data_IF_520395446553
#
_entry.id   IF_520395446553
#
_cell.length_a   1.000
_cell.length_b   1.000
_cell.length_c   1.000
_cell.angle_alpha   90.00
_cell.angle_beta   90.00
_cell.angle_gamma   90.00
#
_symmetry.space_group_name_H-M   'P 1'
#
loop_
_entity.id
_entity.type
_entity.pdbx_description
1 polymer ?
#
# COMPACT_ATOMS: atom_id res chain seq x y z
N UNK A 1 22.48 16.64 24.94
CA UNK A 1 22.58 16.05 25.50
C UNK A 1 20.80 15.30 25.59
N UNK A 2 20.19 16.46 25.27
CA UNK A 2 18.40 15.79 25.33
C UNK A 2 17.47 15.39 24.22
N UNK A 3 18.73 15.65 22.77
CA UNK A 3 17.87 15.55 21.41
C UNK A 3 18.28 14.03 21.06
N UNK A 4 19.36 13.02 21.79
CA UNK A 4 19.81 11.65 21.49
C UNK A 4 17.92 11.34 22.21
N UNK A 5 17.84 11.38 23.01
CA UNK A 5 16.75 10.63 23.51
C UNK A 5 15.73 10.67 22.83
N UNK A 6 15.04 11.69 22.32
CA UNK A 6 14.50 12.17 21.81
C UNK A 6 13.75 11.39 19.93
N UNK A 7 15.39 11.78 19.31
CA UNK A 7 15.29 10.70 18.55
C UNK A 7 15.38 9.29 18.46
N UNK A 8 15.50 8.73 19.37
CA UNK A 8 15.59 7.65 19.64
C UNK A 8 14.35 7.19 20.09
N UNK A 9 13.22 7.98 20.59
CA UNK A 9 12.48 7.49 20.70
C UNK A 9 10.78 7.85 19.82
N UNK A 10 11.46 8.73 19.00
CA UNK A 10 10.73 8.38 17.71
C UNK A 10 11.14 7.33 16.92
N UNK A 11 12.27 6.95 16.16
CA UNK A 11 12.62 6.16 16.21
C UNK A 11 12.16 4.40 16.47
N UNK A 12 11.69 4.56 17.77
CA UNK A 12 11.29 3.31 18.59
C UNK A 12 10.08 3.35 18.01
N UNK A 13 8.74 4.43 18.34
CA UNK A 13 7.74 4.67 17.54
C UNK A 13 7.97 4.22 16.35
N UNK A 14 8.92 4.77 15.35
CA UNK A 14 8.81 4.67 14.14
C UNK A 14 8.56 2.68 13.55
N UNK A 15 9.58 2.40 14.57
CA UNK A 15 9.52 1.08 14.32
C UNK A 15 7.93 -0.11 15.36
N UNK A 16 7.56 0.80 16.12
CA UNK A 16 6.42 0.02 16.30
C UNK A 16 5.42 0.42 15.43
N UNK A 17 5.12 1.33 14.32
CA UNK A 17 4.54 1.66 13.88
C UNK A 17 4.84 0.73 12.29
N UNK A 18 5.97 -0.02 11.62
CA UNK A 18 6.39 -0.40 10.68
C UNK A 18 5.53 -1.67 10.57
N UNK A 19 4.35 -1.20 9.61
CA UNK A 19 3.47 -2.53 9.06
C UNK A 19 4.22 -3.43 8.34
N UNK A 20 4.50 -4.41 8.48
CA UNK A 20 4.97 -5.25 8.22
C UNK A 20 3.79 -6.45 7.40
N UNK A 21 4.72 -7.12 6.51
CA UNK A 21 4.44 -7.90 5.36
C UNK A 21 5.12 -9.39 5.06
N UNK A 22 3.93 -10.14 5.01
CA UNK A 22 4.34 -11.81 5.46
C UNK A 22 4.15 -11.90 3.50
N UNK A 23 5.62 -12.34 3.19
CA UNK A 23 5.90 -12.49 1.86
C UNK A 23 6.53 -14.19 1.97
N UNK A 24 6.34 -14.57 0.32
CA UNK A 24 6.93 -15.81 0.16
C UNK A 24 7.59 -15.55 -0.64
N UNK A 25 9.08 -15.89 -0.55
CA UNK A 25 10.02 -15.85 -1.31
C UNK A 25 11.17 -16.87 -1.11
N UNK A 26 11.22 -17.45 -2.74
CA UNK A 26 11.78 -19.14 -2.50
C UNK A 26 11.07 -19.75 -1.59
N UNK A 27 9.80 -20.15 -1.74
CA UNK A 27 9.31 -21.02 -1.19
C UNK A 27 9.47 -21.05 0.27
N UNK A 28 9.64 -19.72 0.73
CA UNK A 28 9.59 -19.57 2.55
C UNK A 28 9.22 -18.41 2.34
N UNK A 29 8.53 -18.76 4.20
CA UNK A 29 7.48 -17.32 4.71
C UNK A 29 8.24 -16.50 5.18
N UNK A 30 8.48 -15.18 4.90
CA UNK A 30 9.13 -14.06 5.58
C UNK A 30 8.40 -13.27 5.87
N UNK A 31 8.39 -12.98 7.30
CA UNK A 31 7.75 -11.53 7.84
C UNK A 31 8.82 -10.03 7.25
N UNK A 32 8.48 -9.12 6.66
CA UNK A 32 9.53 -8.18 6.59
C UNK A 32 8.72 -6.45 6.20
N UNK A 33 9.68 -5.91 6.76
CA UNK A 33 9.21 -4.11 6.67
C UNK A 33 8.46 -4.02 5.49
N UNK A 34 7.09 -3.19 5.08
CA UNK A 34 6.72 -2.96 4.74
C UNK A 34 7.32 -2.34 3.16
N UNK A 35 8.21 -1.48 3.37
CA UNK A 35 9.09 -0.66 2.93
C UNK A 35 10.38 -1.33 2.27
N UNK A 36 9.89 -2.84 2.21
CA UNK A 36 11.07 -3.51 1.74
C UNK A 36 10.51 -4.27 0.73
N UNK A 37 9.22 -3.97 0.84
CA UNK A 37 8.37 -4.69 -0.89
C UNK A 37 8.96 -4.34 -2.03
N UNK A 38 9.25 -5.34 -2.98
CA UNK A 38 9.33 -5.40 -4.81
C UNK A 38 8.36 -5.01 -5.24
N UNK A 39 8.46 -4.72 -6.35
CA UNK A 39 7.29 -5.44 -7.53
C UNK A 39 7.63 -6.66 -7.70
N UNK A 40 6.75 -8.18 -7.32
CA UNK A 40 6.58 -9.34 -7.79
C UNK A 40 6.96 -10.34 -6.67
N UNK A 41 6.90 -9.50 -5.23
CA UNK A 41 6.81 -10.28 -3.93
C UNK A 41 5.12 -10.83 -4.11
N UNK A 42 5.40 -12.11 -3.56
CA UNK A 42 4.19 -12.46 -3.00
C UNK A 42 3.43 -12.75 -1.79
N UNK A 43 2.79 -11.89 -1.84
CA UNK A 43 2.07 -11.21 0.40
C UNK A 43 1.13 -11.94 0.21
N UNK A 44 1.27 -12.70 1.65
CA UNK A 44 -0.12 -13.44 2.16
C UNK A 44 -0.68 -12.33 2.84
N UNK A 45 -1.94 -12.70 2.68
CA UNK A 45 -3.05 -11.32 3.74
C UNK A 45 -4.22 -12.29 4.81
N UNK A 46 -4.32 -11.89 5.39
CA UNK A 46 -5.15 -12.55 6.41
C UNK A 46 -5.94 -11.29 7.18
N UNK A 47 -7.22 -11.62 8.51
CA UNK A 47 -8.02 -10.98 8.39
C UNK A 47 -7.48 -10.09 9.31
N UNK A 48 -7.21 -8.54 9.76
CA UNK A 48 -6.86 -7.69 10.25
C UNK A 48 -5.54 -6.94 9.52
N UNK A 49 -5.28 -8.09 8.59
CA UNK A 49 -3.96 -7.43 7.95
C UNK A 49 -3.99 -6.31 7.25
N UNK A 50 -3.17 -5.10 7.40
CA UNK A 50 -3.14 -3.58 6.43
C UNK A 50 -2.34 -4.21 5.10
N UNK A 51 -2.86 -3.75 3.76
CA UNK A 51 -2.46 -4.17 2.37
C UNK A 51 -1.06 -3.24 2.56
N UNK A 52 -0.21 -3.55 2.24
CA UNK A 52 1.17 -2.80 2.44
C UNK A 52 1.39 -1.89 1.20
N UNK A 53 0.96 -2.82 -0.47
CA UNK A 53 1.20 -2.05 -1.60
C UNK A 53 0.29 -2.34 -2.29
N UNK A 54 -0.09 -2.02 -3.80
CA UNK A 54 -0.84 -2.13 -4.58
C UNK A 54 -0.98 -3.59 -5.31
N UNK A 55 -1.58 -4.68 -4.82
CA UNK A 55 -1.48 -5.88 -4.92
C UNK A 55 -2.43 -6.84 -5.90
N UNK A 56 -1.81 -7.63 -7.00
CA UNK A 56 -3.09 -8.07 -7.87
C UNK A 56 -3.22 -9.46 -7.11
N UNK A 57 -4.41 -9.83 -6.58
CA UNK A 57 -5.00 -11.17 -5.99
C UNK A 57 -4.53 -12.22 -7.27
N UNK A 58 -4.17 -13.56 -6.65
CA UNK A 58 -3.69 -14.28 -7.25
C UNK A 58 -4.79 -15.93 -6.69
N UNK A 59 -4.94 -15.50 -5.32
CA UNK A 59 -5.72 -16.55 -4.51
C UNK A 59 -6.50 -16.01 -3.65
N UNK A 60 -7.65 -15.85 -3.77
CA UNK A 60 -8.63 -15.52 -2.51
C UNK A 60 -9.43 -16.68 -1.98
N UNK A 61 -10.10 -16.56 -0.77
CA UNK A 61 -10.87 -17.18 -0.08
C UNK A 61 -11.47 -16.31 0.52
N UNK A 62 -12.93 -15.93 0.70
CA UNK A 62 -13.55 -15.16 1.09
C UNK A 62 -13.28 -13.48 1.51
N UNK A 63 -12.26 -13.42 0.74
CA UNK A 63 -11.51 -12.01 1.29
C UNK A 63 -12.34 -10.64 1.27
N UNK A 64 -12.14 -10.22 1.98
CA UNK A 64 -12.99 -9.00 1.92
C UNK A 64 -11.98 -7.68 2.06
N UNK A 65 -11.88 -6.20 1.62
CA UNK A 65 -11.47 -5.53 1.36
C UNK A 65 -12.08 -4.16 2.08
N UNK A 66 -11.53 -3.24 3.07
CA UNK A 66 -12.33 -2.03 2.99
C UNK A 66 -11.25 -1.22 2.84
N UNK A 67 -11.69 -0.56 1.50
CA UNK A 67 -10.72 0.50 0.64
C UNK A 67 -10.95 2.16 1.30
N UNK A 68 -11.83 2.65 2.24
CA UNK A 68 -12.09 4.30 2.55
C UNK A 68 -10.95 5.21 2.41
N UNK A 69 -9.80 4.49 2.25
CA UNK A 69 -8.95 5.30 2.13
C UNK A 69 -8.47 5.73 0.70
N UNK A 70 -9.21 5.21 -0.33
CA UNK A 70 -9.23 5.23 -1.64
C UNK A 70 -10.37 6.39 -2.04
N UNK A 71 -11.80 5.43 -1.87
CA UNK A 71 -12.91 5.14 -2.29
C UNK A 71 -14.02 6.10 -1.60
N UNK A 72 -13.31 6.72 0.03
CA UNK A 72 -14.52 7.15 0.85
C UNK A 72 -15.40 6.25 1.45
N UNK A 73 -15.59 5.14 1.10
CA UNK A 73 -16.50 4.36 1.61
C UNK A 73 -16.31 3.32 2.27
N UNK A 74 -16.88 3.09 4.00
CA UNK A 74 -15.93 2.27 4.64
C UNK A 74 -16.85 1.04 4.80
N UNK A 75 -17.73 0.30 3.32
CA UNK A 75 -18.30 -1.27 3.45
C UNK A 75 -17.04 -1.71 2.62
N UNK A 76 -17.18 -2.91 3.28
CA UNK A 76 -16.31 -4.20 2.92
C UNK A 76 -16.35 -4.36 1.18
N UNK A 77 -15.79 -4.14 0.41
CA UNK A 77 -16.14 -4.89 -1.00
C UNK A 77 -15.18 -5.89 -1.07
N UNK A 78 -15.87 -7.19 -1.49
CA UNK A 78 -15.57 -8.47 -1.64
C UNK A 78 -14.56 -8.47 -3.02
N UNK A 79 -13.70 -9.43 -2.60
CA UNK A 79 -12.50 -9.31 -3.37
C UNK A 79 -11.82 -10.66 -4.07
N UNK A 80 -11.45 -10.71 -5.19
CA UNK A 80 -11.48 -11.96 -5.57
C UNK A 80 -10.51 -12.42 -6.85
N UNK A 81 -9.74 -13.43 -7.30
CA UNK A 81 -8.95 -13.57 -8.39
C UNK A 81 -9.52 -13.80 -9.99
N UNK A 82 -10.23 -12.56 -10.03
CA UNK A 82 -11.48 -12.78 -11.84
C UNK A 82 -10.29 -11.72 -12.11
N UNK A 83 -10.49 -12.13 -13.71
CA UNK A 83 -10.04 -11.55 -14.91
C UNK A 83 -11.20 -10.35 -14.93
N UNK A 84 -10.99 -8.74 -15.11
CA UNK A 84 -11.53 -7.93 -15.40
C UNK A 84 -11.62 -7.64 -17.25
N UNK A 85 -12.20 -7.78 -17.80
CA UNK A 85 -12.51 -7.35 -19.24
C UNK A 85 -12.26 -6.04 -19.63
N UNK A 86 -13.15 -5.14 -18.88
CA UNK A 86 -12.76 -3.83 -19.27
C UNK A 86 -11.81 -3.13 -18.61
N UNK A 87 -11.07 -2.46 -19.98
CA UNK A 87 -10.03 -1.32 -19.27
C UNK A 87 -10.32 -0.33 -18.37
N UNK A 88 -11.61 -0.08 -18.58
CA UNK A 88 -11.98 1.25 -17.69
C UNK A 88 -12.97 1.75 -16.75
N UNK A 89 -12.48 0.53 -15.88
CA UNK A 89 -12.80 -0.26 -14.69
C UNK A 89 -12.58 1.30 -13.49
N UNK A 90 -13.45 1.71 -12.34
CA UNK A 90 -12.64 2.68 -11.49
C UNK A 90 -12.25 1.80 -10.54
N UNK A 91 -11.87 2.74 -9.59
CA UNK A 91 -10.41 1.90 -8.55
C UNK A 91 -11.93 0.96 -7.77
N UNK A 92 -12.93 1.67 -7.12
CA UNK A 92 -13.50 0.63 -6.55
C UNK A 92 -13.89 -0.55 -6.58
N UNK A 93 -14.25 -0.53 -8.29
CA UNK A 93 -14.79 -1.63 -9.11
C UNK A 93 -13.78 -2.54 -9.08
N UNK A 94 -12.21 -2.79 -9.24
CA UNK A 94 -11.40 -3.75 -9.42
C UNK A 94 -10.96 -4.50 -8.00
N UNK A 95 -12.11 -5.87 -8.32
CA UNK A 95 -12.32 -6.55 -7.65
C UNK A 95 -10.58 -7.48 -7.18
N UNK A 96 -10.48 -7.36 -8.36
CA UNK A 96 -9.09 -8.77 -8.20
C UNK A 96 -7.72 -7.56 -8.07
N UNK A 97 -8.03 -6.41 -7.13
CA UNK A 97 -6.58 -5.66 -6.63
C UNK A 97 -7.13 -5.23 -5.21
N UNK A 98 -5.93 -4.94 -4.94
CA UNK A 98 -6.07 -4.58 -3.61
C UNK A 98 -4.99 -3.45 -3.76
N UNK A 99 -5.40 -2.80 -2.99
CA UNK A 99 -5.02 -1.10 -2.71
C UNK A 99 -3.79 -0.78 -0.98
N UNK A 100 -2.86 -0.22 -1.39
CA UNK A 100 -2.18 0.09 -0.39
C UNK A 100 -3.40 0.89 1.25
N UNK A 101 -3.29 0.71 1.93
CA UNK A 101 -4.00 1.33 3.63
C UNK A 101 -5.08 0.99 3.13
N UNK A 102 -5.62 -0.24 2.29
CA UNK A 102 -6.49 -1.34 2.56
C UNK A 102 -6.83 -1.89 3.90
N UNK A 103 -7.68 -2.52 4.47
CA UNK A 103 -8.11 -3.31 5.93
C UNK A 103 -8.46 -4.47 5.43
N UNK A 104 -8.25 -5.70 5.55
CA UNK A 104 -8.82 -6.94 5.20
C UNK A 104 -9.52 -7.22 6.16
N UNK A 105 -10.92 -7.56 6.25
CA UNK A 105 -11.79 -7.16 7.02
C UNK A 105 -11.93 -8.67 7.43
N UNK A 106 -11.99 -9.36 6.36
CA UNK A 106 -12.49 -10.62 5.97
C UNK A 106 -12.25 -11.61 5.48
N UNK A 107 -11.84 -12.73 5.53
CA UNK A 107 -11.05 -13.85 4.45
C UNK A 107 -9.13 -13.98 4.35
N UNK A 108 -9.06 -14.62 3.50
CA UNK A 108 -7.55 -14.51 3.65
C UNK A 108 -7.07 -14.81 1.84
N UNK A 109 -5.60 -13.79 1.42
CA UNK A 109 -5.89 -14.46 -0.19
C UNK A 109 -4.25 -14.18 0.09
N UNK A 110 -3.76 -14.97 -1.16
CA UNK A 110 -2.36 -14.33 -1.95
C UNK A 110 -2.31 -13.14 -2.98
N UNK A 111 -1.43 -12.80 -2.71
CA UNK A 111 -1.55 -11.45 -3.50
C UNK A 111 0.07 -11.04 -4.40
N UNK A 112 -0.26 -10.95 -5.79
CA UNK A 112 1.23 -10.31 -5.90
C UNK A 112 1.34 -8.83 -6.13
N UNK A 113 2.64 -7.91 -5.83
CA UNK A 113 3.10 -6.45 -5.60
C UNK A 113 2.89 -6.45 -7.09
N UNK A 114 2.48 -5.02 -7.50
CA UNK A 114 2.49 -4.64 -9.13
C UNK A 114 3.07 -3.47 -8.76
N UNK A 115 2.49 -2.49 -7.66
CA UNK A 115 3.74 -1.30 -7.50
C UNK A 115 3.67 -0.54 -6.18
N UNK A 116 4.68 -0.21 -5.43
CA UNK A 116 5.24 0.36 -4.20
C UNK A 116 4.98 1.64 -3.66
N UNK A 117 5.06 2.30 -2.83
CA UNK A 117 5.41 3.03 -2.54
C UNK A 117 4.58 4.56 -3.28
N UNK A 118 5.35 5.59 -3.92
CA UNK A 118 5.15 6.50 -4.44
C UNK A 118 3.71 6.33 -5.80
N UNK A 119 4.87 5.33 -6.06
CA UNK A 119 3.64 4.90 -7.44
C UNK A 119 2.23 3.91 -6.87
N UNK A 120 1.94 3.57 -5.78
CA UNK A 120 0.71 3.01 -5.54
C UNK A 120 -0.65 3.92 -5.89
N UNK A 121 -1.54 3.72 -5.66
CA UNK A 121 -2.85 4.72 -5.98
C UNK A 121 -2.69 5.29 -5.07
N UNK A 122 -2.60 5.09 -3.65
CA UNK A 122 -2.61 5.75 -2.97
C UNK A 122 -1.59 7.00 -2.69
N UNK A 123 -0.37 6.64 -3.50
CA UNK A 123 1.10 7.28 -3.23
C UNK A 123 0.70 8.41 -4.14
N UNK A 124 0.17 8.29 -5.53
CA UNK A 124 -0.34 9.15 -6.35
C UNK A 124 -1.67 10.10 -5.79
N UNK A 125 -2.23 9.84 -5.23
CA UNK A 125 -3.48 10.92 -4.59
C UNK A 125 -2.05 11.76 -3.70
N UNK A 126 -2.01 11.16 -3.03
CA UNK A 126 -1.12 12.12 -1.23
C UNK A 126 0.09 12.56 -1.96
N UNK A 127 0.77 12.11 -2.69
CA UNK A 127 2.02 12.60 -3.25
C UNK A 127 2.30 13.57 -3.48
N UNK A 128 1.16 14.36 -4.73
CA UNK A 128 1.26 15.15 -5.19
C UNK A 128 1.10 16.08 -3.98
N UNK A 129 0.25 16.23 -2.75
CA UNK A 129 -0.07 16.97 -1.95
C UNK A 129 1.51 17.42 -1.20
N UNK A 130 1.96 15.97 -0.50
CA UNK A 130 3.05 15.99 -0.04
C UNK A 130 4.42 16.19 -0.45
N UNK A 131 4.70 16.41 -1.84
CA UNK A 131 5.99 16.74 -2.61
C UNK A 131 5.75 18.12 -1.98
N UNK A 132 4.84 19.05 -2.51
CA UNK A 132 4.86 20.54 -2.47
C UNK A 132 4.87 20.74 -0.71
N UNK A 133 4.45 20.03 0.00
CA UNK A 133 4.26 20.38 1.51
C UNK A 133 5.70 19.86 2.27
N UNK A 134 6.45 18.98 1.98
CA UNK A 134 8.04 18.51 2.52
C UNK A 134 8.97 19.01 1.67
N UNK A 135 8.67 19.12 0.76
CA UNK A 135 10.17 19.32 -0.21
C UNK A 135 9.70 20.60 -1.07
N UNK A 136 9.69 21.91 -0.64
CA UNK A 136 9.17 23.10 -1.25
C UNK A 136 9.94 23.57 -2.32
N UNK A 137 11.46 23.17 -2.37
CA UNK A 137 12.74 23.52 -2.52
C UNK A 137 12.89 22.35 -3.32
N UNK A 138 13.27 21.72 -3.49
CA UNK A 138 13.31 20.55 -4.38
C UNK A 138 13.40 20.54 -6.45
N UNK A 139 13.95 21.21 -7.06
CA UNK A 139 14.28 21.15 -7.93
C UNK A 139 14.52 20.24 -8.46
N UNK A 140 13.61 18.84 -8.88
CA UNK A 140 13.98 17.94 -9.74
C UNK A 140 14.20 18.31 -11.44
N UNK A 141 15.07 18.45 -11.87
CA UNK A 141 15.12 19.47 -13.08
C UNK A 141 15.07 20.88 -13.36
N UNK A 142 15.45 21.59 -14.45
CA UNK A 142 15.19 22.83 -15.36
C UNK A 142 13.54 23.43 -14.87
N UNK A 143 13.19 22.13 -15.09
CA UNK A 143 11.18 22.52 -14.70
C UNK A 143 10.54 22.81 -13.51
N UNK A 144 10.10 23.85 -12.70
CA UNK A 144 9.35 23.66 -11.83
C UNK A 144 7.87 22.61 -12.40
N UNK A 145 7.55 21.77 -10.97
CA UNK A 145 6.67 21.18 -10.69
C UNK A 145 5.52 21.63 -10.97
N UNK A 146 4.19 21.68 -12.16
CA UNK A 146 3.41 22.14 -12.75
C UNK A 146 2.23 22.20 -11.40
N UNK A 147 2.53 21.06 -10.13
CA UNK A 147 1.92 21.41 -9.18
C UNK A 147 1.90 22.51 -8.16
N UNK A 148 2.87 22.68 -8.36
CA UNK A 148 3.23 24.26 -7.27
C UNK A 148 3.23 25.53 -7.82
N UNK A 149 2.58 25.46 -9.67
CA UNK A 149 2.85 26.63 -10.20
C UNK A 149 0.87 27.72 -9.57
#
# INVERSE_FOLDING_TARGET
MQENKAEKSLEALQKLSSHVAKVMRNGKLLTIPSRELVPGDVVILETGDYVPADLRIIEAVNLKAQESALTGESVPVEKMAARIEDEKVGIGDRINMLFASSLITYGRGKAIVVETGMNTEVGRVYGKGLRCILYPKVRVGSTPCAACA
#
